data_IF_911839401434
#
_entry.id   IF_911839401434
#
_cell.length_a   1.000
_cell.length_b   1.000
_cell.length_c   1.000
_cell.angle_alpha   90.00
_cell.angle_beta   90.00
_cell.angle_gamma   90.00
#
_symmetry.space_group_name_H-M   'P 1'
#
loop_
_entity.id
_entity.type
_entity.pdbx_description
1 polymer ?
#
# COMPACT_ATOMS: atom_id res chain seq x y z
N UNK A 1 7.13 12.41 -6.42
CA UNK A 1 6.12 12.62 -5.27
C UNK A 1 5.24 12.15 -5.96
N UNK A 2 4.49 10.85 -5.53
CA UNK A 2 3.17 10.46 -5.77
C UNK A 2 1.90 10.65 -4.79
N UNK A 3 0.50 11.15 -4.90
CA UNK A 3 -0.10 10.94 -3.88
C UNK A 3 -1.19 9.81 -4.55
N UNK A 4 -1.55 8.95 -2.82
CA UNK A 4 -2.95 8.10 -3.08
C UNK A 4 -3.99 8.51 -2.46
N UNK A 5 -5.25 7.67 -2.40
CA UNK A 5 -6.28 7.99 -1.69
C UNK A 5 -7.13 6.56 -1.20
N UNK A 6 -7.02 6.89 -0.05
CA UNK A 6 -7.39 5.12 0.92
C UNK A 6 -9.36 5.17 0.41
N UNK A 7 -9.49 3.94 1.46
CA UNK A 7 -11.19 3.91 1.17
C UNK A 7 -11.91 5.32 2.11
N UNK A 8 -11.24 5.68 3.02
CA UNK A 8 -11.95 6.61 3.90
C UNK A 8 -11.32 8.22 3.19
N UNK A 9 -10.55 8.27 2.26
CA UNK A 9 -10.58 9.26 1.34
C UNK A 9 -9.52 10.29 1.90
N UNK A 10 -8.60 10.01 2.60
CA UNK A 10 -7.29 10.21 3.50
C UNK A 10 -5.83 10.08 2.23
N UNK A 11 -5.50 11.21 2.03
CA UNK A 11 -4.75 11.31 1.30
C UNK A 11 -3.14 11.09 2.13
N UNK A 12 -2.28 9.81 1.01
CA UNK A 12 -1.50 9.06 1.53
C UNK A 12 -0.33 9.11 0.54
N UNK A 13 0.71 9.54 1.33
CA UNK A 13 1.74 10.22 0.66
C UNK A 13 2.44 8.80 0.16
N UNK A 14 2.88 8.50 -1.33
CA UNK A 14 3.95 7.51 -1.36
C UNK A 14 4.98 8.38 -1.41
N UNK A 15 6.09 7.92 -0.43
CA UNK A 15 7.71 8.65 -0.45
C UNK A 15 8.27 8.44 -1.40
N UNK A 16 9.19 9.30 -2.37
CA UNK A 16 10.15 9.29 -3.07
C UNK A 16 11.13 7.60 -2.73
N UNK A 17 11.64 7.71 -1.84
CA UNK A 17 12.34 6.61 -1.09
C UNK A 17 11.73 5.11 -1.88
N UNK A 18 10.75 5.12 -1.34
CA UNK A 18 10.06 3.69 -1.10
C UNK A 18 9.77 3.50 -2.73
N UNK A 19 9.23 4.40 -3.69
CA UNK A 19 8.95 4.52 -4.87
C UNK A 19 10.80 3.75 -5.80
N UNK A 20 11.17 4.03 -4.87
CA UNK A 20 12.65 3.93 -6.06
C UNK A 20 13.02 2.35 -5.09
N UNK A 21 12.61 2.51 -3.88
CA UNK A 21 13.35 0.90 -3.43
C UNK A 21 12.43 -0.04 -3.83
N UNK A 22 11.16 -0.04 -4.46
CA UNK A 22 9.91 -1.06 -4.80
C UNK A 22 10.93 -0.97 -6.05
N UNK A 23 11.17 -0.13 -6.81
CA UNK A 23 11.42 -0.13 -8.77
C UNK A 23 12.95 -0.99 -8.86
N UNK A 24 13.99 -0.93 -7.20
CA UNK A 24 15.34 -1.09 -7.74
C UNK A 24 15.22 -2.87 -7.68
N UNK A 25 14.72 -3.02 -5.80
CA UNK A 25 14.79 -4.17 -5.09
C UNK A 25 13.15 -4.96 -6.12
N UNK A 26 12.32 -4.43 -6.51
CA UNK A 26 10.74 -5.44 -6.90
C UNK A 26 10.48 -4.66 -8.12
N UNK A 27 11.20 -5.38 -9.24
CA UNK A 27 11.11 -4.38 -10.51
C UNK A 27 9.64 -4.94 -11.45
N UNK A 28 9.44 -6.49 -10.69
CA UNK A 28 7.82 -6.79 -10.88
C UNK A 28 6.60 -6.19 -10.48
N UNK A 29 6.90 -5.07 -9.14
CA UNK A 29 6.44 -4.47 -8.43
C UNK A 29 5.98 -3.03 -9.20
N UNK A 30 6.34 -3.18 -10.59
CA UNK A 30 6.22 -1.97 -11.33
C UNK A 30 4.86 -1.25 -11.71
N UNK A 31 4.32 -2.50 -12.26
CA UNK A 31 3.16 -2.81 -12.73
C UNK A 31 2.01 -3.36 -11.82
N UNK A 32 2.57 -3.00 -10.12
CA UNK A 32 2.17 -3.44 -9.12
C UNK A 32 1.39 -2.00 -8.68
N UNK A 33 1.74 -0.60 -8.85
CA UNK A 33 1.27 0.62 -8.59
C UNK A 33 -0.14 0.61 -8.60
N UNK A 34 -0.99 0.37 -9.54
CA UNK A 34 -2.41 0.50 -9.87
C UNK A 34 -2.68 -0.62 -8.66
N UNK A 35 -2.13 -2.01 -8.29
CA UNK A 35 -2.74 -2.99 -7.25
C UNK A 35 -2.25 -1.99 -5.93
N UNK A 36 -1.25 -1.39 -5.79
CA UNK A 36 -1.01 -0.67 -4.64
C UNK A 36 -2.07 0.57 -4.28
N UNK A 37 -2.35 1.52 -5.27
CA UNK A 37 -4.14 2.46 -5.28
C UNK A 37 -5.20 1.52 -5.14
N UNK A 38 -5.48 0.16 -5.99
CA UNK A 38 -6.60 -0.74 -5.66
C UNK A 38 -7.01 -1.05 -4.10
N UNK A 39 -5.76 -1.41 -3.94
CA UNK A 39 -5.80 -1.92 -1.94
C UNK A 39 -6.13 -0.76 -1.23
N UNK A 40 -5.61 0.28 -1.30
CA UNK A 40 -6.01 1.18 -0.22
C UNK A 40 -6.98 1.66 -0.53
N UNK A 41 -7.82 2.28 -1.87
CA UNK A 41 -9.65 2.32 -2.31
C UNK A 41 -10.38 0.86 -1.86
N UNK A 42 -10.06 -0.03 -2.18
CA UNK A 42 -10.40 -1.36 -2.08
C UNK A 42 -9.76 -2.44 -1.06
N UNK A 43 -10.02 -2.23 -0.27
CA UNK A 43 -8.84 -3.30 0.60
C UNK A 43 -10.34 -3.93 1.24
N UNK A 44 -9.86 -5.62 0.97
CA UNK A 44 -10.66 -6.88 1.30
C UNK A 44 -10.49 -6.66 3.09
N UNK A 45 -9.25 -6.67 4.03
CA UNK A 45 -8.93 -6.24 4.99
C UNK A 45 -8.30 -4.87 5.23
N UNK A 46 -8.61 -4.39 6.73
CA UNK A 46 -7.30 -3.13 7.08
C UNK A 46 -7.30 -4.09 8.59
N UNK A 47 -6.25 -3.90 9.15
CA UNK A 47 -5.79 -4.34 10.25
C UNK A 47 -4.68 -3.78 10.96
N UNK A 48 -5.03 -3.22 12.00
CA UNK A 48 -3.98 -2.42 12.62
C UNK A 48 -2.75 -3.20 13.55
N UNK A 49 -1.60 -2.56 13.28
CA UNK A 49 -0.42 -2.94 14.03
C UNK A 49 -0.48 -3.46 15.08
N UNK A 50 -0.29 -4.53 15.57
CA UNK A 50 -0.03 -5.24 17.29
C UNK A 50 0.52 -4.40 17.98
N UNK A 51 2.15 -4.13 17.12
CA UNK A 51 3.76 -3.48 17.67
C UNK A 51 3.42 -1.67 17.57
N UNK A 52 2.88 -1.33 16.78
CA UNK A 52 2.85 -0.09 16.37
C UNK A 52 0.84 -0.02 16.22
N UNK A 53 1.08 0.87 17.01
CA UNK A 53 -1.04 1.51 16.89
C UNK A 53 -0.94 2.66 15.62
N UNK A 54 0.27 3.16 15.00
CA UNK A 54 0.16 4.52 14.25
C UNK A 54 -0.04 3.29 12.81
N UNK A 55 0.28 2.41 12.45
CA UNK A 55 0.67 1.29 11.54
C UNK A 55 -0.83 0.78 11.02
N UNK A 56 -1.29 0.94 9.80
CA UNK A 56 -2.46 0.38 9.56
C UNK A 56 -1.87 -0.59 8.40
N UNK A 57 -2.30 -1.48 8.37
CA UNK A 57 -1.88 -2.85 7.14
C UNK A 57 -3.27 -3.21 6.21
N UNK A 58 -3.48 -2.57 5.13
CA UNK A 58 -4.25 -2.92 3.92
C UNK A 58 -4.00 -4.24 3.07
N UNK A 59 -4.96 -5.00 3.26
CA UNK A 59 -4.95 -6.63 2.30
C UNK A 59 -5.71 -6.22 1.02
N UNK A 60 -5.40 -6.39 0.25
CA UNK A 60 -6.39 -7.12 -1.12
C UNK A 60 -5.87 -8.34 -1.38
N UNK A 61 -7.03 -9.35 -2.40
CA UNK A 61 -6.61 -10.36 -2.58
C UNK A 61 -6.52 -9.77 -4.31
N UNK A 62 -5.89 -10.64 -4.93
CA UNK A 62 -5.66 -10.65 -6.37
C UNK A 62 -5.52 -12.21 -6.87
N UNK A 63 -6.79 -12.36 -7.78
CA UNK A 63 -6.82 -13.79 -8.44
C UNK A 63 -5.44 -13.83 -9.30
N UNK A 64 -5.07 -13.09 -10.26
CA UNK A 64 -3.85 -13.67 -10.86
C UNK A 64 -3.03 -12.36 -10.53
N UNK A 65 -1.94 -12.96 -10.18
CA UNK A 65 -0.64 -12.00 -10.15
C UNK A 65 0.52 -13.23 -10.92
N UNK A 66 1.94 -12.00 -11.10
CA UNK A 66 2.57 -12.84 -12.32
C UNK A 66 3.35 -14.12 -11.74
N UNK A 67 2.89 -14.48 -10.62
CA UNK A 67 3.85 -16.24 -9.80
C UNK A 67 2.42 -16.96 -9.27
N UNK A 68 1.52 -16.47 -9.06
CA UNK A 68 0.24 -17.16 -8.59
C UNK A 68 -0.81 -16.48 -7.75
N UNK A 69 -1.87 -16.82 -7.56
CA UNK A 69 -2.87 -16.09 -6.40
C UNK A 69 -2.63 -15.73 -5.18
N UNK A 70 -2.55 -14.45 -4.97
CA UNK A 70 -2.13 -13.57 -3.23
C UNK A 70 -2.31 -12.56 -2.83
N UNK A 71 -2.77 -12.23 -1.77
CA UNK A 71 -2.23 -10.65 -1.57
C UNK A 71 -1.12 -9.86 -1.20
N UNK A 72 -2.09 -8.30 -1.61
CA UNK A 72 -1.08 -7.63 -1.50
C UNK A 72 -1.44 -6.92 -0.23
N UNK A 73 -0.07 -6.90 0.29
CA UNK A 73 -0.12 -6.17 1.90
C UNK A 73 0.27 -4.68 1.39
N UNK A 74 -0.20 -3.79 1.48
CA UNK A 74 0.22 -2.22 1.73
C UNK A 74 0.03 -1.82 3.16
N UNK A 75 1.53 -1.56 4.03
CA UNK A 75 1.72 -0.85 4.91
C UNK A 75 1.47 0.89 4.85
N UNK A 76 0.91 1.45 5.93
CA UNK A 76 0.57 2.45 6.41
C UNK A 76 0.75 3.30 7.21
N UNK A 77 1.83 4.17 7.31
CA UNK A 77 1.82 4.79 8.51
C UNK A 77 0.82 6.22 8.74
N UNK A 78 0.15 5.82 9.74
CA UNK A 78 -1.07 7.19 10.24
C UNK A 78 -0.92 7.65 10.95
N UNK A 79 -0.03 9.00 11.46
CA UNK A 79 0.22 10.07 12.01
C UNK A 79 -0.72 11.27 11.40
N UNK A 80 -1.06 12.00 12.77
CA UNK A 80 -2.09 12.77 12.94
C UNK A 80 -2.18 13.84 11.45
N UNK A 81 -1.38 13.86 10.89
CA UNK A 81 -1.18 15.34 9.62
C UNK A 81 -0.68 14.75 8.73
N UNK A 82 0.20 13.45 8.90
CA UNK A 82 0.76 12.94 7.58
C UNK A 82 0.68 11.27 7.84
N UNK A 83 0.04 10.81 6.40
CA UNK A 83 -0.24 9.56 6.20
C UNK A 83 1.23 8.80 4.86
N UNK A 84 1.92 8.30 5.39
CA UNK A 84 2.77 7.55 4.20
C UNK A 84 2.76 6.07 4.04
N UNK A 85 3.43 5.81 3.22
CA UNK A 85 3.54 4.60 2.73
C UNK A 85 5.70 4.64 2.63
#
# INVERSE_FOLDING_TARGET
>A
MKWFKDIHGRQIRFTEERLNHIKIDHPEMSENIERIQATLLFPDKIIRSETDHEVELFYRYFDTTPVTNKYLCVVVKVLVDNLFI
#
